data_IF_598553166193
#
_entry.id   IF_598553166193
#
_cell.length_a   1.000
_cell.length_b   1.000
_cell.length_c   1.000
_cell.angle_alpha   90.00
_cell.angle_beta   90.00
_cell.angle_gamma   90.00
#
_symmetry.space_group_name_H-M   'P 1'
#
loop_
_entity.id
_entity.type
_entity.pdbx_description
1 polymer ?
#
# COMPACT_ATOMS: atom_id res chain seq x y z
N UNK A 1 -16.16 -1.24 -2.70
CA UNK A 1 -17.99 -1.51 -2.08
C UNK A 1 -18.72 -0.82 -3.15
N UNK A 2 -19.02 0.38 -3.27
CA UNK A 2 -20.60 1.12 -3.63
C UNK A 2 -20.08 0.98 -5.04
N UNK A 3 -18.64 0.58 -5.60
CA UNK A 3 -18.97 0.91 -7.48
C UNK A 3 -19.07 -0.51 -7.56
N UNK A 4 -19.20 -1.75 -7.04
CA UNK A 4 -19.78 -2.95 -7.36
C UNK A 4 -21.32 -2.95 -6.51
N UNK A 5 -21.68 -1.63 -6.09
CA UNK A 5 -23.41 -2.09 -5.82
C UNK A 5 -23.05 -3.08 -4.37
N UNK A 6 -22.17 -3.13 -3.64
CA UNK A 6 -22.27 -4.23 -2.62
C UNK A 6 -22.93 -3.45 -0.95
N UNK A 7 -22.53 -2.38 -1.09
CA UNK A 7 -22.95 -1.26 -0.35
C UNK A 7 -22.16 -1.50 1.04
N UNK A 8 -21.62 -0.43 1.85
CA UNK A 8 -20.73 -0.30 2.76
C UNK A 8 -20.57 1.15 3.36
N UNK A 9 -20.39 1.17 4.85
CA UNK A 9 -20.47 2.36 5.51
C UNK A 9 -18.74 3.44 4.71
N UNK A 10 -18.62 4.27 4.00
CA UNK A 10 -17.03 4.75 3.64
C UNK A 10 -16.89 5.76 4.93
N UNK A 11 -15.75 5.89 5.73
CA UNK A 11 -15.71 6.98 6.74
C UNK A 11 -14.48 7.73 6.36
N UNK A 12 -14.11 7.89 5.16
CA UNK A 12 -13.36 8.89 4.23
C UNK A 12 -11.70 7.79 4.24
N UNK A 13 -10.57 8.46 4.53
CA UNK A 13 -9.42 8.23 4.31
C UNK A 13 -8.81 7.55 5.64
N UNK A 14 -9.53 7.50 6.70
CA UNK A 14 -9.15 6.81 8.20
C UNK A 14 -10.22 5.98 8.48
N UNK A 15 -10.58 4.83 7.41
CA UNK A 15 -11.67 3.71 7.81
C UNK A 15 -11.29 2.83 8.64
N UNK A 16 -11.69 2.73 9.87
CA UNK A 16 -11.34 1.92 10.76
C UNK A 16 -11.84 0.49 10.27
N UNK A 17 -12.75 0.32 9.33
CA UNK A 17 -13.16 -1.12 9.22
C UNK A 17 -12.91 -1.79 7.71
N UNK A 18 -12.64 -2.74 7.80
CA UNK A 18 -11.97 -3.76 6.70
C UNK A 18 -13.06 -4.44 6.45
N UNK A 19 -13.55 -4.18 4.39
CA UNK A 19 -14.35 -4.93 3.88
C UNK A 19 -13.98 -6.21 4.09
N UNK A 20 -15.63 -6.65 4.36
CA UNK A 20 -15.72 -8.48 3.93
C UNK A 20 -15.05 -9.12 2.93
N UNK A 21 -14.29 -9.97 2.86
CA UNK A 21 -13.57 -10.91 1.71
C UNK A 21 -12.75 -9.64 1.05
N UNK A 22 -11.64 -8.94 1.52
CA UNK A 22 -10.93 -7.55 0.97
C UNK A 22 -10.27 -7.99 -0.56
N UNK A 23 -9.70 -9.85 -0.63
CA UNK A 23 -8.95 -10.18 -1.81
C UNK A 23 -10.07 -10.22 -2.68
N UNK A 24 -11.69 -10.79 -2.85
CA UNK A 24 -12.43 -11.00 -3.84
C UNK A 24 -12.85 -9.29 -4.14
N UNK A 25 -12.80 -8.76 -3.33
CA UNK A 25 -13.26 -6.99 -3.25
C UNK A 25 -12.54 -6.41 -4.64
N UNK A 26 -11.32 -6.89 -4.14
CA UNK A 26 -9.95 -6.05 -5.13
C UNK A 26 -9.79 -6.70 -6.40
N UNK A 27 -10.29 -8.26 -6.26
CA UNK A 27 -10.14 -8.70 -7.86
C UNK A 27 -11.36 -8.13 -8.50
N UNK A 28 -12.75 -8.77 -8.27
CA UNK A 28 -14.01 -7.82 -8.76
C UNK A 28 -14.10 -6.50 -9.08
N UNK A 29 -13.09 -5.38 -8.29
CA UNK A 29 -12.85 -3.76 -9.00
C UNK A 29 -11.95 -3.99 -10.10
N UNK A 30 -10.95 -4.54 -9.89
CA UNK A 30 -9.54 -4.73 -10.84
C UNK A 30 -10.76 -5.60 -12.22
N UNK A 31 -11.05 -6.62 -12.57
CA UNK A 31 -12.15 -6.92 -13.65
C UNK A 31 -13.13 -5.77 -14.13
N UNK A 32 -14.14 -5.33 -12.97
CA UNK A 32 -15.09 -4.32 -13.58
C UNK A 32 -14.31 -2.88 -14.05
N UNK A 33 -13.32 -2.59 -13.42
CA UNK A 33 -12.94 -1.28 -14.46
C UNK A 33 -11.27 -1.37 -15.33
N UNK A 34 -11.17 -2.91 -15.90
CA UNK A 34 -9.69 -3.20 -16.49
C UNK A 34 -8.83 -2.37 -16.31
N UNK A 35 -8.40 -2.44 -14.61
CA UNK A 35 -7.22 -1.48 -14.11
C UNK A 35 -6.69 -2.32 -13.26
N UNK A 36 -5.40 -2.02 -12.85
CA UNK A 36 -4.50 -2.50 -11.49
C UNK A 36 -5.49 -2.07 -10.22
N UNK A 37 -5.80 -2.56 -9.37
CA UNK A 37 -6.42 -2.40 -7.91
C UNK A 37 -5.74 -2.66 -6.71
N UNK A 38 -4.90 -1.93 -6.23
CA UNK A 38 -4.28 -2.12 -5.16
C UNK A 38 -5.35 -1.39 -3.59
N UNK A 39 -5.64 -1.94 -2.69
CA UNK A 39 -6.61 -2.32 -1.65
C UNK A 39 -5.21 -2.30 -0.07
N UNK A 40 -5.01 -1.01 0.27
CA UNK A 40 -4.08 -0.95 1.14
C UNK A 40 -4.42 -1.61 2.73
N UNK A 41 -4.19 -1.81 3.70
CA UNK A 41 -4.86 -2.26 4.57
C UNK A 41 -3.11 -2.79 5.60
N UNK A 42 -3.63 -3.96 6.83
CA UNK A 42 -2.50 -4.54 7.00
C UNK A 42 -1.73 -5.19 6.80
N UNK A 43 -2.32 -6.10 5.41
CA UNK A 43 -2.08 -6.51 4.21
C UNK A 43 -2.46 -5.58 3.03
N UNK A 44 -0.85 -5.71 2.25
CA UNK A 44 -1.73 -4.75 1.07
C UNK A 44 -2.38 -5.74 0.01
N UNK A 45 -3.51 -6.04 -0.72
CA UNK A 45 -3.50 -6.53 -1.93
C UNK A 45 -3.94 -5.44 -3.23
N UNK A 46 -3.55 -6.58 -3.87
CA UNK A 46 -2.91 -5.46 -5.61
C UNK A 46 -3.82 -7.07 -6.52
N UNK A 47 -4.64 -6.60 -7.27
CA UNK A 47 -5.33 -7.28 -8.52
C UNK A 47 -4.95 -6.49 -9.35
N UNK A 48 -5.48 -7.14 -10.37
CA UNK A 48 -5.53 -6.42 -12.02
C UNK A 48 -6.35 -7.35 -12.94
N UNK A 49 -7.45 -8.10 -12.15
CA UNK A 49 -8.29 -9.31 -12.63
C UNK A 49 -8.34 -10.54 -12.88
N UNK A 50 -6.71 -10.84 -13.29
CA UNK A 50 -5.97 -12.09 -13.56
C UNK A 50 -5.57 -13.02 -12.07
N UNK A 51 -4.80 -11.94 -11.64
CA UNK A 51 -4.22 -12.57 -10.80
C UNK A 51 -4.33 -11.58 -9.55
N UNK A 52 -3.80 -12.27 -8.18
CA UNK A 52 -3.75 -11.52 -6.63
C UNK A 52 -2.25 -11.51 -6.23
N UNK A 53 -1.69 -10.07 -5.61
CA UNK A 53 -0.36 -10.39 -4.83
C UNK A 53 -1.15 -9.77 -3.58
N UNK A 54 -0.48 -10.55 -2.40
CA UNK A 54 -0.54 -9.89 -0.97
C UNK A 54 0.44 -9.89 -0.67
N UNK A 55 0.70 -8.24 -0.31
CA UNK A 55 2.50 -7.77 0.34
C UNK A 55 2.02 -7.95 2.17
N UNK A 56 2.90 -8.31 2.57
CA UNK A 56 2.88 -8.32 3.88
C UNK A 56 4.08 -7.56 4.45
N UNK A 57 3.52 -7.60 5.81
CA UNK A 57 5.07 -6.74 6.48
C UNK A 57 4.48 -5.19 6.62
N UNK A 58 5.56 -4.18 7.00
CA UNK A 58 4.91 -3.30 7.08
C UNK A 58 4.96 -2.83 9.04
N UNK A 59 5.16 -1.57 8.93
CA UNK A 59 4.63 -1.24 11.03
C UNK A 59 2.75 -1.02 11.16
N UNK A 60 2.11 -1.56 12.49
CA UNK A 60 0.97 -0.86 13.09
C UNK A 60 1.05 0.72 13.50
N UNK A 61 2.28 1.09 13.26
CA UNK A 61 2.88 2.83 13.31
C UNK A 61 2.11 3.27 12.24
N UNK A 62 2.26 2.87 11.46
CA UNK A 62 1.84 3.41 9.80
C UNK A 62 0.27 4.06 9.96
N UNK A 63 -0.31 3.34 10.71
CA UNK A 63 -1.96 3.64 11.24
C UNK A 63 -2.21 4.67 12.28
N UNK A 64 -0.74 5.26 12.80
CA UNK A 64 -1.09 6.29 13.26
C UNK A 64 -0.29 7.99 12.25
N UNK A 65 -0.23 7.99 11.25
CA UNK A 65 0.35 8.64 10.49
C UNK A 65 -0.50 8.54 9.58
N UNK A 66 -1.40 10.10 9.63
CA UNK A 66 -2.24 10.35 8.55
C UNK A 66 -1.87 10.97 7.01
N UNK A 67 -2.25 9.88 6.46
CA UNK A 67 -1.43 10.43 4.81
C UNK A 67 -0.97 9.05 4.75
N UNK A 68 -0.66 7.99 5.18
CA UNK A 68 0.25 6.99 4.57
C UNK A 68 0.00 6.22 3.85
N UNK A 69 -1.65 6.31 3.34
CA UNK A 69 -2.15 5.46 2.36
C UNK A 69 -2.20 6.23 1.36
N UNK A 70 -2.06 7.75 1.23
CA UNK A 70 -2.11 8.69 0.20
C UNK A 70 -0.52 8.26 -0.23
N UNK A 71 0.55 8.38 0.45
CA UNK A 71 1.81 8.39 0.07
C UNK A 71 2.06 7.55 -0.58
N UNK A 72 1.40 5.76 -0.08
CA UNK A 72 1.61 4.94 -1.28
C UNK A 72 1.09 5.06 -2.91
N UNK A 73 -0.25 5.87 -2.64
CA UNK A 73 -0.87 6.12 -4.15
C UNK A 73 0.24 7.02 -4.92
N UNK A 74 1.15 7.63 -4.15
CA UNK A 74 2.04 8.73 -5.03
C UNK A 74 3.14 7.88 -5.28
N UNK A 75 3.59 6.95 -4.44
CA UNK A 75 4.95 5.59 -4.92
C UNK A 75 4.26 4.94 -6.09
N UNK A 76 3.14 4.35 -5.89
CA UNK A 76 2.83 3.52 -6.94
C UNK A 76 2.67 4.18 -8.22
N UNK A 77 2.23 5.46 -8.65
CA UNK A 77 2.32 6.35 -9.90
C UNK A 77 4.18 6.61 -9.80
N UNK A 78 4.82 6.67 -8.79
CA UNK A 78 6.24 6.71 -9.49
C UNK A 78 6.68 5.41 -9.74
N UNK A 79 6.74 4.40 -9.47
CA UNK A 79 7.04 2.80 -9.77
C UNK A 79 6.43 2.90 -11.10
N UNK A 80 5.06 2.98 -11.34
CA UNK A 80 4.49 3.28 -12.78
C UNK A 80 5.36 3.48 -13.90
N UNK A 81 5.78 5.12 -13.47
CA UNK A 81 6.27 5.49 -14.31
C UNK A 81 7.57 5.24 -14.60
N UNK A 82 8.35 4.23 -13.80
CA UNK A 82 9.88 4.28 -14.55
C UNK A 82 9.58 2.14 -15.07
N UNK A 83 8.37 1.69 -14.85
CA UNK A 83 8.36 0.55 -15.31
C UNK A 83 6.90 0.57 -16.45
N UNK A 84 6.40 1.13 -17.22
CA UNK A 84 6.08 1.23 -18.50
C UNK A 84 5.38 -0.15 -19.08
N UNK A 85 3.91 -0.18 -19.07
CA UNK A 85 2.91 -2.00 -19.31
C UNK A 85 3.10 -2.62 -18.54
N UNK A 86 3.45 -2.58 -17.36
CA UNK A 86 3.57 -3.58 -16.05
C UNK A 86 3.52 -2.63 -14.62
N UNK A 87 1.86 -2.35 -14.92
CA UNK A 87 1.21 -1.27 -13.67
C UNK A 87 1.01 -2.50 -12.38
N UNK A 88 0.31 -3.92 -12.66
CA UNK A 88 0.95 -4.96 -11.53
C UNK A 88 1.98 -4.90 -10.92
N UNK A 89 3.06 -5.28 -11.35
CA UNK A 89 4.55 -5.31 -10.57
C UNK A 89 4.79 -4.02 -9.97
N UNK A 90 4.48 -2.78 -10.69
CA UNK A 90 4.90 -1.35 -10.17
C UNK A 90 4.07 -1.15 -9.14
N UNK A 91 2.77 -1.84 -8.96
CA UNK A 91 2.02 -1.89 -8.01
C UNK A 91 2.61 -2.36 -6.16
N UNK A 92 2.46 -3.73 -6.56
CA UNK A 92 3.42 -5.05 -5.73
C UNK A 92 4.82 -4.01 -5.60
N UNK A 93 5.78 -3.81 -6.35
CA UNK A 93 6.74 -2.97 -5.76
C UNK A 93 6.87 -2.03 -5.15
N UNK A 94 5.69 -0.83 -5.24
CA UNK A 94 5.57 0.46 -4.45
C UNK A 94 5.11 -0.02 -2.71
N UNK A 95 4.56 -1.22 -2.68
CA UNK A 95 3.73 -1.66 -1.44
C UNK A 95 4.93 -2.02 -1.04
N UNK A 96 5.70 -3.28 -1.42
CA UNK A 96 7.13 -3.48 -0.54
C UNK A 96 7.82 -2.53 -0.33
N UNK A 97 8.04 -1.24 -1.04
CA UNK A 97 8.49 -0.41 -0.86
C UNK A 97 8.20 0.11 0.07
N UNK A 98 7.29 0.25 0.54
CA UNK A 98 6.52 1.46 1.76
C UNK A 98 6.84 0.34 3.02
N UNK A 99 6.51 -0.70 2.84
CA UNK A 99 6.51 -1.89 4.38
C UNK A 99 8.02 -1.38 4.25
N UNK A 100 8.91 -1.83 3.61
CA UNK A 100 10.14 -1.96 4.17
C UNK A 100 10.62 -0.84 4.97
N UNK A 101 10.24 0.12 4.20
CA UNK A 101 10.33 1.93 4.82
C UNK A 101 9.62 1.80 6.49
N UNK A 102 8.80 1.68 6.29
CA UNK A 102 7.80 1.50 7.23
C UNK A 102 8.44 0.26 8.92
N UNK A 103 9.20 -0.72 8.09
CA UNK A 103 9.99 -1.79 9.03
C UNK A 103 11.36 -1.02 9.25
N UNK A 104 11.92 -0.43 8.66
CA UNK A 104 13.21 0.03 9.47
C UNK A 104 12.88 1.83 10.20
N UNK A 105 11.83 1.95 10.04
CA UNK A 105 11.34 3.56 10.48
C UNK A 105 10.81 2.96 12.10
N UNK A 106 10.38 1.79 12.30
CA UNK A 106 10.15 1.26 14.01
C UNK A 106 11.06 1.14 14.73
N UNK A 107 12.45 0.76 14.27
CA UNK A 107 13.56 0.66 14.93
C UNK A 107 13.91 2.17 15.17
N UNK A 108 13.97 3.09 14.53
CA UNK A 108 14.42 4.68 14.69
C UNK A 108 13.22 5.63 15.50
N UNK A 109 12.24 4.58 15.80
CA UNK A 109 10.78 5.77 16.32
C UNK A 109 10.62 5.75 17.90
N UNK A 110 10.45 6.21 18.66
CA UNK A 110 10.16 6.83 20.28
C UNK A 110 8.71 6.66 20.30
N UNK A 111 7.98 7.44 19.38
CA UNK A 111 6.26 7.57 18.94
C UNK A 111 6.17 7.80 17.66
N UNK A 112 4.64 7.91 17.77
CA UNK A 112 4.24 8.81 16.62
C UNK A 112 4.27 9.59 15.64
N UNK A 113 5.39 10.44 15.80
CA UNK A 113 5.75 11.70 15.64
C UNK A 113 7.37 11.36 14.86
N UNK A 114 8.00 10.84 15.90
CA UNK A 114 9.47 10.54 15.27
C UNK A 114 9.30 9.24 14.48
N UNK A 115 7.98 8.71 14.73
CA UNK A 115 7.67 7.41 13.30
C UNK A 115 7.48 8.05 12.01
N UNK A 116 6.44 9.37 12.06
CA UNK A 116 6.58 9.70 10.99
C UNK A 116 7.69 10.34 10.10
N UNK A 117 8.57 11.11 10.95
CA UNK A 117 9.91 11.49 9.88
C UNK A 117 11.07 10.30 9.78
N UNK A 118 11.08 9.32 10.72
CA UNK A 118 11.92 8.27 10.51
C UNK A 118 11.17 7.70 8.82
N UNK A 119 9.82 7.37 8.84
CA UNK A 119 9.70 6.70 7.57
C UNK A 119 9.75 7.48 6.28
N UNK A 120 9.88 9.13 6.26
CA UNK A 120 10.38 10.02 5.67
C UNK A 120 11.90 9.61 5.10
N UNK A 121 12.60 9.96 6.35
CA UNK A 121 13.83 9.74 6.42
C UNK A 121 14.35 8.06 5.81
N UNK A 122 14.28 7.51 5.99
CA UNK A 122 14.09 6.12 5.37
C UNK A 122 13.95 5.95 3.95
N UNK A 123 12.77 6.59 3.53
CA UNK A 123 12.29 6.50 2.19
C UNK A 123 13.04 7.31 1.30
N UNK A 124 13.47 8.38 1.89
CA UNK A 124 14.30 9.25 0.81
C UNK A 124 16.00 8.53 0.90
N UNK A 125 16.25 7.43 1.76
CA UNK A 125 17.52 6.86 1.95
C UNK A 125 17.92 5.44 1.33
N UNK A 126 16.51 4.64 1.17
CA UNK A 126 16.61 3.72 1.18
C UNK A 126 17.17 3.37 -0.30
N UNK A 127 18.24 2.51 -0.28
CA UNK A 127 19.06 1.75 -1.85
C UNK A 127 18.63 0.33 -2.03
N UNK A 128 18.66 0.17 -3.44
CA UNK A 128 18.74 -1.17 -4.03
C UNK A 128 19.00 -2.46 -3.44
N UNK A 129 20.27 -2.49 -2.78
CA UNK A 129 21.04 -3.09 -1.69
C UNK A 129 20.34 -3.79 -0.61
N UNK A 130 19.78 -2.26 0.23
CA UNK A 130 18.75 -2.88 1.48
C UNK A 130 17.90 -3.07 0.94
N UNK A 131 16.76 -2.47 -0.10
CA UNK A 131 15.57 -3.05 -0.58
C UNK A 131 15.47 -4.83 -0.63
N UNK A 132 16.80 -4.90 -1.88
CA UNK A 132 16.71 -6.42 -2.35
C UNK A 132 16.57 -7.11 -1.40
N UNK A 133 17.42 -7.09 -0.30
CA UNK A 133 17.90 -7.77 1.30
C UNK A 133 16.12 -8.28 2.35
N UNK A 134 14.94 -7.21 1.86
CA UNK A 134 13.74 -7.88 2.29
C UNK A 134 13.16 -8.57 1.20
#
# INVERSE_FOLDING_TARGET
AALLGLGGSEHGVDSLTAPKAPAGLAAALAQKLGCVVLLSGTEDLIADGQQLCTVRGGSDRMRTVTGAGCMLSVLCGAFAAVQPGDAFTAAVQAARFWKACAEQAEDHAAGAGSFRVALFDTAGSMTDEVFAGK
#
